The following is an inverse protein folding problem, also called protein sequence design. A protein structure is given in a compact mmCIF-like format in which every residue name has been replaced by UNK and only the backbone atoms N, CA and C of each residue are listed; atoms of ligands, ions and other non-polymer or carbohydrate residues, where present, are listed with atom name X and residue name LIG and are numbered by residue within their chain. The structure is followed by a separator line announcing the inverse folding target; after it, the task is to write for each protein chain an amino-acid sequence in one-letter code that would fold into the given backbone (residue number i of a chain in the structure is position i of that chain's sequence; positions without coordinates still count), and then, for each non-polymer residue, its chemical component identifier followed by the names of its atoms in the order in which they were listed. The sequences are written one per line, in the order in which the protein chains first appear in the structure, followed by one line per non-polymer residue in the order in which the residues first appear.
data_IF_353698429905
#
_entry.id   IF_353698429905
#
_cell.length_a   1.000
_cell.length_b   1.000
_cell.length_c   1.000
_cell.angle_alpha   90.00
_cell.angle_beta   90.00
_cell.angle_gamma   90.00
#
_symmetry.space_group_name_H-M   'P 1'
#
loop_
_entity.id
_entity.type
_entity.pdbx_description
1 polymer ?
#
# COMPACT_ATOMS: atom_id res chain seq x y z
N UNK A 1 31.61 -9.22 -4.51
CA UNK A 1 30.63 -7.45 -5.67
C UNK A 1 30.04 -6.80 -4.29
N UNK A 2 30.99 -6.09 -4.34
CA UNK A 2 30.61 -5.23 -3.02
C UNK A 2 29.07 -4.81 -2.79
N UNK A 3 27.90 -4.55 -2.00
CA UNK A 3 26.39 -4.01 -2.22
C UNK A 3 25.89 -2.69 -3.07
N UNK A 4 25.51 -2.67 -4.44
CA UNK A 4 25.33 -1.56 -4.73
C UNK A 4 25.25 -0.32 -3.68
N UNK A 5 24.55 -0.53 -2.77
CA UNK A 5 24.19 0.63 -1.35
C UNK A 5 24.23 0.11 -0.04
N UNK A 6 24.45 0.97 0.73
CA UNK A 6 23.87 0.44 2.00
C UNK A 6 22.58 1.22 2.70
N UNK A 7 21.86 0.31 3.49
CA UNK A 7 20.92 1.11 3.84
C UNK A 7 20.99 1.10 5.58
N UNK A 8 20.58 2.66 5.85
CA UNK A 8 21.02 3.01 7.10
C UNK A 8 19.56 3.10 7.91
N UNK A 9 19.94 2.86 9.42
CA UNK A 9 18.66 3.29 10.19
C UNK A 9 18.60 4.25 10.62
N UNK A 10 16.87 4.60 10.60
CA UNK A 10 16.79 5.62 11.49
C UNK A 10 16.64 5.72 13.03
N UNK A 11 17.20 6.01 13.79
CA UNK A 11 17.12 6.22 14.95
C UNK A 11 15.99 6.58 15.79
N UNK A 12 15.32 4.83 16.64
CA UNK A 12 13.85 5.16 17.54
C UNK A 12 12.73 5.19 16.21
N UNK A 13 13.14 4.50 15.32
CA UNK A 13 12.25 3.79 14.21
C UNK A 13 12.27 2.59 13.99
N UNK A 14 11.43 1.76 14.29
CA UNK A 14 11.04 0.26 14.12
C UNK A 14 11.01 0.10 12.74
N UNK A 15 11.04 1.03 12.14
CA UNK A 15 10.77 0.42 10.41
C UNK A 15 11.41 1.60 9.66
N UNK A 16 12.22 1.21 8.53
CA UNK A 16 12.27 2.33 7.74
C UNK A 16 13.78 2.23 7.14
N UNK A 17 14.10 3.00 6.67
CA UNK A 17 15.81 2.87 6.38
C UNK A 17 16.00 4.28 5.37
N UNK A 18 17.04 5.02 5.24
CA UNK A 18 17.52 5.89 3.94
C UNK A 18 18.82 5.40 3.82
N UNK A 19 19.16 5.85 2.47
CA UNK A 19 20.39 5.74 1.45
C UNK A 19 21.17 6.96 0.91
N UNK A 20 21.92 6.87 1.15
CA UNK A 20 22.86 8.67 1.44
C UNK A 20 23.78 7.78 0.23
N UNK A 21 24.34 8.68 -1.13
CA UNK A 21 25.65 9.04 -2.09
C UNK A 21 25.03 7.48 -2.93
N UNK A 22 24.06 6.91 -3.73
CA UNK A 22 23.46 6.34 -4.39
C UNK A 22 22.21 6.91 -5.28
N UNK A 23 22.73 7.07 -6.50
CA UNK A 23 22.05 7.65 -7.58
C UNK A 23 21.04 6.23 -7.94
N UNK A 24 19.82 6.39 -7.83
CA UNK A 24 19.12 5.45 -7.62
C UNK A 24 18.74 5.01 -9.88
N UNK A 25 18.96 6.17 -10.68
CA UNK A 25 19.27 6.05 -12.00
C UNK A 25 20.40 4.94 -12.61
N UNK A 26 20.92 4.23 -11.33
CA UNK A 26 22.07 3.09 -11.77
C UNK A 26 21.42 1.66 -11.72
N UNK A 27 20.25 1.40 -11.01
CA UNK A 27 19.27 0.79 -10.41
C UNK A 27 18.96 0.13 -11.83
N UNK A 28 18.38 1.26 -12.98
CA UNK A 28 18.06 1.00 -14.16
C UNK A 28 18.49 0.38 -15.02
N UNK A 29 18.24 -0.81 -14.86
CA UNK A 29 19.03 -2.17 -15.78
C UNK A 29 19.98 -2.79 -15.47
N UNK A 30 19.96 -2.52 -14.33
CA UNK A 30 21.21 -3.37 -12.97
C UNK A 30 20.82 -4.70 -12.73
N UNK A 31 20.47 -5.58 -12.72
CA UNK A 31 19.54 -6.88 -12.14
C UNK A 31 20.07 -6.76 -10.79
N UNK A 32 21.07 -6.62 -10.09
CA UNK A 32 21.76 -6.98 -8.92
C UNK A 32 21.19 -5.71 -7.96
N UNK A 33 21.12 -4.63 -8.30
CA UNK A 33 20.87 -3.62 -7.71
C UNK A 33 19.03 -3.67 -7.39
N UNK A 34 18.25 -4.21 -8.44
CA UNK A 34 16.94 -4.07 -8.49
C UNK A 34 16.83 -4.95 -7.65
N UNK A 35 17.59 -6.09 -7.85
CA UNK A 35 17.34 -7.72 -6.18
C UNK A 35 16.89 -7.14 -5.00
N UNK A 36 18.51 -6.09 -4.98
CA UNK A 36 19.43 -5.79 -3.18
C UNK A 36 17.55 -4.82 -3.02
N UNK A 37 16.80 -3.48 -4.25
CA UNK A 37 16.08 -2.87 -4.02
C UNK A 37 14.37 -3.81 -3.64
N UNK A 38 14.35 -4.43 -4.07
CA UNK A 38 13.58 -5.66 -3.73
C UNK A 38 13.24 -6.15 -2.52
N UNK A 39 14.87 -6.76 -2.08
CA UNK A 39 14.87 -7.13 -0.69
C UNK A 39 15.06 -6.33 0.12
N UNK A 40 15.51 -5.13 -0.29
CA UNK A 40 15.34 -3.98 1.35
C UNK A 40 14.05 -3.05 1.68
N UNK A 41 13.18 -3.35 -0.02
CA UNK A 41 12.09 -2.98 -0.06
C UNK A 41 10.75 -3.53 1.39
N UNK A 42 10.98 -4.90 0.97
CA UNK A 42 10.33 -6.32 2.09
C UNK A 42 10.95 -6.15 3.38
N UNK A 43 12.30 -5.77 3.47
CA UNK A 43 12.38 -6.03 4.78
C UNK A 43 12.09 -4.84 5.60
N UNK A 44 12.71 -3.35 5.08
CA UNK A 44 12.63 -2.20 5.77
C UNK A 44 11.36 -1.21 5.83
N UNK A 45 10.31 -1.99 4.63
CA UNK A 45 8.95 -1.33 4.37
C UNK A 45 9.07 -0.04 4.10
N UNK A 46 10.01 0.63 4.33
CA UNK A 46 9.96 2.32 3.83
C UNK A 46 11.84 2.19 3.23
N UNK A 47 12.21 3.20 2.31
CA UNK A 47 13.37 3.40 1.84
C UNK A 47 13.49 4.75 1.29
N UNK A 48 14.11 5.48 1.83
CA UNK A 48 14.10 7.06 1.64
C UNK A 48 15.83 6.84 0.54
N UNK A 49 15.97 7.48 -0.65
CA UNK A 49 16.66 7.60 -1.19
C UNK A 49 16.84 8.97 -0.92
N UNK A 50 18.01 9.51 -0.44
CA UNK A 50 18.56 11.35 -0.37
C UNK A 50 19.71 11.36 -1.83
N UNK A 51 19.19 12.81 -1.67
CA UNK A 51 19.84 13.53 -3.29
C UNK A 51 19.72 12.79 -4.58
N UNK A 52 18.51 12.76 -4.78
CA UNK A 52 17.64 12.18 -6.17
C UNK A 52 17.20 14.06 -7.19
N UNK A 53 18.20 14.48 -7.14
CA UNK A 53 17.80 15.70 -8.12
C UNK A 53 17.71 15.54 -9.64
N UNK A 54 18.36 14.58 -10.50
CA UNK A 54 18.90 14.22 -11.55
C UNK A 54 17.79 13.01 -12.19
N UNK A 55 17.09 12.66 -11.50
CA UNK A 55 15.82 11.39 -11.76
C UNK A 55 15.00 12.14 -12.63
N UNK A 56 14.63 12.09 -13.74
CA UNK A 56 13.45 12.57 -14.70
C UNK A 56 12.25 11.66 -14.46
N UNK A 57 10.86 12.07 -14.72
CA UNK A 57 9.68 11.31 -14.33
C UNK A 57 10.26 9.77 -15.58
N UNK A 58 10.49 9.42 -16.49
CA UNK A 58 11.21 8.60 -17.37
C UNK A 58 11.82 7.73 -16.25
N UNK A 59 12.60 8.35 -15.55
CA UNK A 59 13.42 7.31 -14.79
C UNK A 59 12.52 6.95 -13.19
N UNK A 60 11.66 7.73 -12.82
CA UNK A 60 10.82 7.19 -11.73
C UNK A 60 9.72 6.06 -12.15
N UNK A 61 9.47 6.55 -13.42
CA UNK A 61 9.05 5.06 -14.04
C UNK A 61 9.62 3.89 -14.25
N UNK A 62 10.41 3.94 -14.89
CA UNK A 62 11.56 2.95 -15.08
C UNK A 62 12.06 2.06 -13.74
N UNK A 63 12.01 2.56 -12.67
CA UNK A 63 12.61 2.37 -11.74
C UNK A 63 11.02 1.58 -10.47
N UNK A 64 9.92 2.30 -11.07
CA UNK A 64 9.12 1.36 -10.39
C UNK A 64 8.21 0.47 -11.25
N UNK A 65 8.47 -0.03 -12.53
CA UNK A 65 8.54 -1.29 -13.45
C UNK A 65 9.61 -2.54 -13.07
N UNK A 66 11.10 -1.77 -12.10
CA UNK A 66 11.68 -2.90 -11.35
C UNK A 66 10.96 -3.40 -9.71
N UNK A 67 9.73 -2.69 -9.50
CA UNK A 67 9.42 -3.11 -8.27
C UNK A 67 7.83 -3.60 -8.66
N UNK A 68 7.03 -3.32 -9.75
CA UNK A 68 6.16 -4.16 -10.21
C UNK A 68 5.30 -3.80 -11.17
N UNK A 69 3.90 -4.47 -12.35
CA UNK A 69 3.63 -4.19 -12.82
C UNK A 69 2.72 -2.75 -12.39
N UNK A 70 2.85 -1.41 -13.19
CA UNK A 70 2.08 -0.41 -12.93
C UNK A 70 0.55 -0.34 -13.16
N UNK A 71 -0.16 0.05 -12.29
CA UNK A 71 -1.77 0.26 -12.47
C UNK A 71 -1.33 1.73 -12.11
N UNK A 72 -2.47 2.20 -13.55
CA UNK A 72 -3.01 3.54 -14.00
C UNK A 72 -4.24 3.91 -13.53
N UNK A 73 -5.36 2.86 -13.29
CA UNK A 73 -6.61 2.38 -13.14
C UNK A 73 -7.42 3.94 -12.13
N UNK A 74 -6.65 4.35 -11.35
CA UNK A 74 -6.85 5.62 -9.98
C UNK A 74 -6.47 6.31 -10.57
N UNK A 75 -5.12 6.84 -11.84
CA UNK A 75 -4.77 8.12 -12.08
C UNK A 75 -5.29 8.68 -13.40
N UNK A 76 -5.82 10.29 -13.77
CA UNK A 76 -5.49 10.72 -14.68
C UNK A 76 -3.91 11.62 -15.02
N UNK A 77 -3.64 11.61 -15.93
CA UNK A 77 -2.51 12.79 -16.41
C UNK A 77 -2.27 14.30 -16.02
N UNK A 78 -1.50 14.78 -15.50
CA UNK A 78 -1.53 16.38 -15.22
C UNK A 78 -0.71 16.74 -16.74
N UNK A 79 -0.82 18.10 -16.94
CA UNK A 79 -0.26 18.67 -18.16
C UNK A 79 1.45 18.72 -17.78
N UNK A 80 1.59 18.73 -16.97
CA UNK A 80 2.46 19.56 -16.03
C UNK A 80 3.65 18.29 -15.36
N UNK A 81 2.94 16.84 -15.46
CA UNK A 81 3.69 15.60 -15.31
C UNK A 81 4.83 15.48 -16.76
N UNK A 82 5.72 15.13 -16.33
CA UNK A 82 6.93 14.89 -17.82
C UNK A 82 6.98 13.25 -18.17
N UNK A 83 5.97 12.88 -17.56
CA UNK A 83 5.67 11.06 -17.94
C UNK A 83 3.68 11.41 -17.69
N UNK A 84 2.95 10.96 -18.39
CA UNK A 84 1.73 11.12 -18.36
C UNK A 84 1.50 9.84 -17.24
N UNK A 85 2.19 8.87 -17.20
CA UNK A 85 2.08 7.84 -16.12
C UNK A 85 2.08 8.16 -14.49
N UNK A 86 2.47 9.32 -14.29
CA UNK A 86 3.10 9.73 -13.04
C UNK A 86 1.39 10.18 -12.71
N UNK A 87 0.86 10.23 -11.10
CA UNK A 87 0.44 10.93 -10.78
C UNK A 87 1.29 12.30 -9.71
N UNK A 88 1.09 13.56 -10.51
CA UNK A 88 1.84 14.38 -9.84
C UNK A 88 0.68 15.57 -8.64
N UNK A 89 1.32 15.47 -7.78
CA UNK A 89 0.85 16.01 -6.70
C UNK A 89 1.98 17.42 -6.09
N UNK A 90 0.43 18.12 -5.68
CA UNK A 90 1.13 19.70 -5.77
C UNK A 90 0.49 20.12 -4.42
N UNK A 91 0.48 21.27 -3.89
CA UNK A 91 -0.47 21.88 -2.82
C UNK A 91 -1.02 23.37 -4.17
N UNK A 92 -0.45 23.34 -5.07
CA UNK A 92 -0.82 24.09 -6.45
C UNK A 92 -1.83 23.57 -7.81
N UNK A 93 -2.54 24.11 -7.77
CA UNK A 93 -3.55 22.97 -8.79
C UNK A 93 -2.81 23.58 -10.26
N UNK A 94 -2.26 24.30 -10.94
CA UNK A 94 -1.22 24.57 -11.75
C UNK A 94 -0.09 23.84 -12.05
N UNK A 95 0.82 23.19 -11.20
CA UNK A 95 1.22 22.33 -10.75
C UNK A 95 0.82 20.85 -10.84
N UNK A 96 -0.50 20.71 -10.11
CA UNK A 96 -0.57 19.32 -9.65
C UNK A 96 -1.65 19.03 -9.40
N UNK A 97 -2.02 17.93 -8.80
CA UNK A 97 -3.58 17.61 -8.43
C UNK A 97 -3.37 17.78 -6.94
N UNK A 98 -4.05 18.24 -6.02
CA UNK A 98 -4.73 19.18 -4.58
C UNK A 98 -5.03 18.45 -4.20
N UNK A 99 -5.13 18.32 -2.73
CA UNK A 99 -5.87 17.51 -1.61
C UNK A 99 -5.63 16.06 -2.06
N UNK A 100 -4.78 15.38 -2.48
CA UNK A 100 -4.33 14.14 -2.89
C UNK A 100 -3.87 13.16 -1.62
N UNK A 101 -4.34 12.86 -0.76
CA UNK A 101 -3.78 11.27 0.24
C UNK A 101 -4.72 12.25 1.93
N UNK A 102 -4.84 13.75 1.52
CA UNK A 102 -5.27 14.27 2.55
C UNK A 102 -5.98 13.64 3.76
N UNK A 103 -7.30 12.76 3.37
CA UNK A 103 -8.55 12.27 3.98
C UNK A 103 -8.46 12.00 5.12
N UNK A 104 -6.86 11.44 5.91
CA UNK A 104 -6.67 10.76 6.98
C UNK A 104 -5.79 9.62 6.66
N UNK A 105 -5.48 8.78 7.94
CA UNK A 105 -4.21 7.70 7.52
C UNK A 105 -4.96 6.84 6.69
N UNK A 106 -4.16 5.87 5.76
CA UNK A 106 -4.90 5.36 4.82
C UNK A 106 -3.59 4.11 4.03
N UNK A 107 -3.62 3.58 3.83
CA UNK A 107 -3.00 2.51 2.59
C UNK A 107 -3.74 2.78 1.22
N UNK A 108 -3.37 3.14 0.33
CA UNK A 108 -3.54 3.10 -0.77
C UNK A 108 -3.79 1.94 -1.88
N UNK A 109 -4.94 2.32 -2.89
CA UNK A 109 -5.53 1.20 -3.32
C UNK A 109 -6.49 0.23 -2.95
N UNK A 110 -6.35 0.77 -1.78
CA UNK A 110 -7.95 -0.33 -0.95
C UNK A 110 -9.12 -0.09 -1.17
N UNK A 111 -9.48 0.87 -2.22
CA UNK A 111 -10.74 0.48 -3.33
C UNK A 111 -11.00 -0.47 -4.42
N UNK A 112 -9.11 -1.09 -4.87
CA UNK A 112 -8.98 -1.74 -5.94
C UNK A 112 -9.38 -3.31 -5.11
N UNK A 113 -9.54 -4.40 -5.77
CA UNK A 113 -9.86 -5.97 -5.56
C UNK A 113 -8.38 -5.85 -4.53
N UNK A 114 -7.23 -5.22 -4.49
CA UNK A 114 -6.02 -5.39 -3.75
C UNK A 114 -5.26 -4.11 -3.50
N UNK A 115 -5.30 -3.93 -2.77
CA UNK A 115 -4.10 -2.32 -2.56
C UNK A 115 -2.80 -2.46 -3.46
N UNK A 116 -2.26 -1.18 -3.36
CA UNK A 116 -0.83 -1.57 -3.90
C UNK A 116 0.22 -2.03 -3.53
N UNK A 117 0.62 -3.13 -3.95
CA UNK A 117 2.08 -3.73 -2.88
C UNK A 117 3.02 -2.81 -3.11
N UNK A 118 3.24 -1.51 -3.40
CA UNK A 118 4.55 -0.50 -3.95
C UNK A 118 3.93 0.59 -3.86
N UNK A 119 4.83 1.91 -3.20
CA UNK A 119 4.17 3.43 -3.77
C UNK A 119 5.71 3.70 -3.67
N UNK A 120 6.38 4.38 -5.02
CA UNK A 120 7.08 4.99 -5.12
C UNK A 120 7.09 6.78 -5.77
N UNK A 121 7.53 7.53 -4.49
CA UNK A 121 7.53 9.16 -4.39
C UNK A 121 9.00 10.05 -4.75
N UNK A 122 8.38 10.44 -5.58
CA UNK A 122 9.86 11.47 -6.22
C UNK A 122 9.23 13.01 -5.47
N UNK A 123 10.46 13.41 -4.51
CA UNK A 123 9.77 14.49 -3.87
C UNK A 123 10.57 15.67 -4.50
N UNK A 124 9.70 16.94 -5.60
CA UNK A 124 10.32 17.67 -6.45
C UNK A 124 10.63 19.02 -5.65
N UNK A 125 9.62 19.07 -4.50
CA UNK A 125 9.74 20.24 -3.95
C UNK A 125 8.99 20.06 -2.60
N UNK A 126 9.48 20.53 -1.64
CA UNK A 126 9.19 20.54 -0.13
C UNK A 126 9.45 21.99 0.31
N UNK A 127 8.20 21.83 1.62
CA UNK A 127 7.75 23.14 2.52
C UNK A 127 7.97 22.74 4.09
N UNK A 128 8.20 23.77 4.89
CA UNK A 128 8.22 23.58 6.44
C UNK A 128 6.65 23.34 6.72
N UNK A 129 6.71 22.27 7.29
CA UNK A 129 5.28 20.81 8.22
C UNK A 129 4.57 20.31 6.57
N UNK A 130 4.95 20.49 5.66
CA UNK A 130 4.46 19.34 4.24
C UNK A 130 5.59 17.85 4.51
N UNK A 131 5.63 17.50 6.16
CA UNK A 131 5.74 16.27 6.06
C UNK A 131 5.20 14.77 5.78
N UNK A 132 5.32 13.68 5.18
CA UNK A 132 4.42 12.82 5.08
C UNK A 132 5.23 11.98 6.01
N UNK A 133 4.11 11.10 7.39
CA UNK A 133 4.03 10.69 8.08
C UNK A 133 3.78 9.32 7.70
N UNK A 134 4.87 8.42 8.41
CA UNK A 134 3.98 6.88 8.08
C UNK A 134 4.18 5.94 9.42
N UNK A 135 3.72 5.03 9.86
CA UNK A 135 3.40 4.53 9.96
C UNK A 135 3.16 2.84 10.17
N UNK A 136 3.81 2.34 11.49
CA UNK A 136 4.72 0.72 10.89
C UNK A 136 3.71 -0.14 11.09
N UNK A 137 2.65 -0.79 10.41
CA UNK A 137 1.22 -1.35 10.79
C UNK A 137 1.57 -2.62 11.38
N UNK A 138 2.82 -3.32 11.66
CA UNK A 138 3.27 -4.43 12.08
C UNK A 138 3.67 -4.09 13.37
N UNK A 139 4.01 -3.02 14.05
CA UNK A 139 4.46 -2.62 14.99
C UNK A 139 3.10 -2.16 15.65
N UNK A 140 2.07 -1.39 15.32
CA UNK A 140 1.17 -0.93 15.30
C UNK A 140 -0.35 -1.83 16.14
N UNK A 141 -0.01 -3.30 15.18
CA UNK A 141 -0.88 -4.50 15.45
C UNK A 141 -0.27 -4.98 16.31
N UNK A 142 0.93 -5.30 16.52
CA UNK A 142 1.23 -5.47 18.25
C UNK A 142 1.25 -5.21 19.09
N UNK A 143 1.05 -3.89 18.70
CA UNK A 143 0.78 -2.89 20.19
C UNK A 143 -0.69 -2.78 20.93
N UNK A 144 -1.04 -3.27 19.74
CA UNK A 144 -2.82 -3.44 20.50
C UNK A 144 -2.87 -4.19 21.53
N UNK A 145 -3.82 -4.53 22.78
CA UNK A 145 -4.59 -4.78 23.48
C UNK A 145 -4.58 -6.18 23.06
N UNK A 146 -4.18 -7.58 23.36
CA UNK A 146 -4.68 -8.90 22.94
C UNK A 146 -5.74 -9.09 22.47
N UNK A 147 -7.48 -8.62 23.28
CA UNK A 147 -8.21 -8.83 22.57
C UNK A 147 -8.73 -8.34 21.34
N UNK A 148 -8.11 -6.85 21.63
CA UNK A 148 -8.32 -6.48 20.55
C UNK A 148 -7.76 -6.52 19.30
N UNK A 149 -6.54 -6.95 19.21
CA UNK A 149 -5.38 -7.68 18.09
C UNK A 149 -6.29 -9.02 17.63
N UNK A 150 -6.87 -9.99 18.37
CA UNK A 150 -7.57 -11.00 18.23
C UNK A 150 -8.45 -10.66 16.95
N UNK A 151 -9.59 -9.79 17.91
CA UNK A 151 -11.07 -9.19 17.06
C UNK A 151 -10.56 -8.68 15.70
N UNK A 152 -9.25 -7.88 15.95
CA UNK A 152 -8.69 -7.52 13.94
C UNK A 152 -8.59 -8.19 12.86
N UNK A 153 -8.04 -9.18 13.58
CA UNK A 153 -8.05 -10.41 12.86
C UNK A 153 -9.13 -11.25 11.74
N UNK A 154 -10.68 -11.05 12.78
CA UNK A 154 -11.47 -11.37 12.16
C UNK A 154 -12.51 -10.18 11.48
N UNK A 155 -11.54 -9.20 11.71
CA UNK A 155 -12.52 -8.14 10.68
C UNK A 155 -11.70 -7.92 9.42
N UNK A 156 -13.17 -7.79 8.58
CA UNK A 156 -12.77 -7.40 6.71
C UNK A 156 -13.12 -5.97 6.56
N UNK A 157 -12.55 -4.98 6.49
CA UNK A 157 -12.93 -3.55 5.89
C UNK A 157 -13.44 -3.73 4.58
N UNK A 158 -14.28 -2.50 4.90
CA UNK A 158 -15.38 -2.46 3.66
C UNK A 158 -15.23 -0.82 2.99
N UNK A 159 -14.84 -1.05 1.94
CA UNK A 159 -13.96 -0.25 1.56
C UNK A 159 -14.82 0.17 -0.25
N UNK A 160 -14.39 1.68 -0.78
CA UNK A 160 -15.20 1.78 -1.82
C UNK A 160 -15.42 3.33 -1.82
N UNK A 161 -15.49 4.13 -3.13
CA UNK A 161 -15.51 5.47 -3.13
C UNK A 161 -17.14 5.87 -3.03
N UNK A 162 -17.67 6.43 -1.92
CA UNK A 162 -18.78 6.54 -1.42
C UNK A 162 -19.71 7.39 -2.64
N UNK A 163 -18.95 8.10 -2.83
CA UNK A 163 -19.58 9.04 -4.03
C UNK A 163 -19.52 8.10 -5.38
N UNK A 164 -18.98 7.54 -5.30
CA UNK A 164 -19.06 6.73 -6.90
C UNK A 164 -19.49 5.73 -7.09
N UNK A 165 -19.87 5.17 -5.84
CA UNK A 165 -20.64 3.68 -5.47
C UNK A 165 -22.23 4.26 -5.41
N UNK A 166 -22.39 5.76 -4.88
CA UNK A 166 -23.96 6.13 -4.96
C UNK A 166 -24.48 6.14 -6.19
N UNK A 167 -23.24 6.42 -7.64
CA UNK A 167 -23.68 6.97 -9.03
C UNK A 167 -23.47 5.57 -9.39
N UNK A 168 -23.48 4.71 -9.14
CA UNK A 168 -23.17 3.23 -9.86
C UNK A 168 -21.71 3.25 -10.26
N UNK A 169 -20.84 3.71 -10.55
CA UNK A 169 -19.82 3.97 -11.30
C UNK A 169 -18.53 3.14 -10.17
N UNK A 170 -18.77 3.06 -8.84
CA UNK A 170 -17.83 2.72 -7.97
C UNK A 170 -17.53 1.34 -7.78
N UNK A 171 -15.92 0.56 -7.44
CA UNK A 171 -15.94 -0.70 -6.39
C UNK A 171 -16.04 -0.19 -4.93
N UNK A 172 -16.47 -1.53 -5.41
CA UNK A 172 -16.93 -1.94 -3.53
C UNK A 172 -15.41 -3.11 -3.55
N UNK A 173 -15.09 -2.78 -2.65
CA UNK A 173 -13.78 -3.78 -2.11
C UNK A 173 -13.72 -4.19 -0.80
N UNK A 174 -13.65 -5.82 -0.07
CA UNK A 174 -13.98 -6.16 0.88
C UNK A 174 -12.04 -6.79 1.42
N UNK A 175 -11.72 -6.39 1.81
CA UNK A 175 -10.15 -6.31 2.67
C UNK A 175 -10.00 -7.27 3.78
N UNK A 176 -9.47 -7.90 4.46
CA UNK A 176 -9.22 -8.26 5.52
C UNK A 176 -8.31 -6.92 6.29
N UNK A 177 -8.65 -7.07 7.14
CA UNK A 177 -7.93 -5.66 8.32
C UNK A 177 -6.81 -5.83 8.83
N UNK A 178 -6.46 -7.47 9.13
CA UNK A 178 -5.25 -8.22 9.31
C UNK A 178 -4.66 -9.12 8.28
N UNK A 179 -4.05 -8.94 7.40
CA UNK A 179 -3.03 -9.73 6.24
C UNK A 179 -1.94 -10.49 6.78
N UNK A 180 -1.35 -11.01 5.96
CA UNK A 180 0.04 -11.42 5.87
C UNK A 180 0.96 -11.30 5.00
N UNK A 181 1.87 -10.63 4.62
CA UNK A 181 2.55 -10.07 3.74
C UNK A 181 3.08 -11.09 2.91
N UNK A 182 3.05 -11.26 1.39
CA UNK A 182 3.40 -12.21 0.42
C UNK A 182 4.61 -12.75 0.42
N UNK A 183 5.61 -11.75 0.88
CA UNK A 183 7.23 -11.73 0.72
C UNK A 183 7.37 -12.66 2.16
N UNK A 184 6.88 -11.67 3.19
CA UNK A 184 7.68 -12.18 4.60
C UNK A 184 7.16 -12.77 5.58
N UNK A 185 5.60 -12.98 5.30
CA UNK A 185 4.67 -13.63 6.27
C UNK A 185 3.78 -12.92 7.35
N UNK A 186 4.64 -11.61 7.54
CA UNK A 186 4.83 -10.56 8.51
C UNK A 186 3.00 -10.29 8.54
N UNK A 187 2.39 -10.38 9.76
CA UNK A 187 1.14 -9.36 10.09
C UNK A 187 1.41 -8.02 9.66
N UNK A 188 0.45 -7.40 8.99
CA UNK A 188 0.22 -6.04 8.80
C UNK A 188 -1.29 -5.85 8.64
N UNK A 189 -1.82 -4.69 8.83
CA UNK A 189 -2.98 -4.24 8.53
C UNK A 189 -3.19 -3.52 7.34
N UNK A 190 -4.58 -3.28 6.80
CA UNK A 190 -5.04 -2.74 5.43
C UNK A 190 -6.18 -2.30 5.88
N UNK A 191 -6.46 -0.66 5.76
CA UNK A 191 -7.10 0.04 6.06
C UNK A 191 -7.04 2.04 5.64
N UNK A 192 -8.45 2.06 5.18
CA UNK A 192 -8.19 3.71 5.34
C UNK A 192 -9.16 4.80 5.85
N UNK A 193 -8.68 5.48 6.75
CA UNK A 193 -9.65 6.48 7.75
C UNK A 193 -10.33 7.51 7.21
N UNK A 194 -9.53 8.32 5.97
CA UNK A 194 -10.62 9.20 5.69
C UNK A 194 -12.05 9.14 5.17
N UNK A 195 -12.90 10.02 5.04
CA UNK A 195 -14.11 10.13 4.84
C UNK A 195 -14.15 10.05 3.06
N UNK A 196 -15.15 8.88 3.53
CA UNK A 196 -15.68 8.64 1.69
C UNK A 196 -15.01 7.25 1.01
N UNK A 197 -14.10 7.07 1.72
CA UNK A 197 -13.50 5.51 1.38
C UNK A 197 -13.76 4.28 2.04
N UNK A 198 -13.79 4.40 3.79
CA UNK A 198 -14.26 3.80 4.40
C UNK A 198 -15.46 3.59 4.80
N UNK A 199 -16.48 2.56 4.36
CA UNK A 199 -17.88 2.20 4.59
C UNK A 199 -18.07 1.76 5.99
N UNK A 200 -17.17 1.01 6.24
CA UNK A 200 -17.36 -0.06 7.72
C UNK A 200 -16.70 -1.50 7.79
N UNK A 201 -16.86 -2.05 8.48
CA UNK A 201 -16.61 -3.30 9.17
C UNK A 201 -17.05 -4.43 9.06
N UNK A 202 -16.82 -5.67 8.41
CA UNK A 202 -17.97 -6.55 8.97
C UNK A 202 -16.87 -7.51 9.87
N UNK A 203 -17.40 -8.40 10.93
CA UNK A 203 -16.91 -9.24 11.93
C UNK A 203 -16.84 -10.55 11.07
N UNK A 204 -16.34 -11.70 11.09
CA UNK A 204 -16.25 -13.03 10.98
C UNK A 204 -17.11 -13.65 12.36
N UNK A 205 -18.20 -14.33 11.94
CA UNK A 205 -18.88 -14.77 13.07
C UNK A 205 -18.23 -16.29 13.16
N UNK A 206 -17.49 -16.46 14.53
CA UNK A 206 -17.62 -17.67 14.42
C UNK A 206 -18.70 -19.02 14.31
N UNK A 207 -18.85 -19.38 13.26
CA UNK A 207 -19.83 -20.69 13.37
C UNK A 207 -19.70 -21.62 14.45
N UNK A 208 -20.70 -21.72 15.49
CA UNK A 208 -21.09 -22.38 16.39
C UNK A 208 -20.96 -23.95 15.28
N UNK A 209 -20.65 -25.14 15.28
CA UNK A 209 -20.47 -26.28 14.25
C UNK A 209 -22.19 -26.75 14.15
N UNK A 210 -22.88 -25.96 13.82
CA UNK A 210 -24.42 -26.19 13.12
C UNK A 210 -23.94 -26.25 11.61
N UNK A 211 -23.74 -27.41 10.88
CA UNK A 211 -24.30 -27.90 9.65
C UNK A 211 -25.47 -28.08 9.32
N UNK A 212 -26.03 -26.77 8.85
CA UNK A 212 -27.23 -26.57 8.61
C UNK A 212 -28.03 -27.08 7.42
N UNK A 213 -26.61 -27.22 6.54
CA UNK A 213 -26.89 -28.02 4.96
C UNK A 213 -25.90 -29.17 4.60
N UNK A 214 -25.02 -29.62 5.30
CA UNK A 214 -24.67 -30.43 5.48
C UNK A 214 -26.02 -31.75 5.65
N UNK A 215 -26.28 -32.01 6.61
CA UNK A 215 -27.73 -32.56 6.51
C UNK A 215 -28.41 -32.47 5.54
N UNK A 216 -29.18 -31.62 4.59
CA UNK A 216 -29.64 -31.32 3.53
C UNK A 216 -29.07 -31.69 2.45
N UNK A 217 -28.01 -31.30 2.32
CA UNK A 217 -26.89 -31.90 0.98
C UNK A 217 -26.94 -33.37 1.31
N UNK A 218 -26.65 -33.95 2.02
CA UNK A 218 -26.48 -35.53 2.54
C UNK A 218 -27.68 -35.96 1.64
N UNK A 219 -28.86 -35.55 2.53
CA UNK A 219 -29.90 -35.75 2.23
C UNK A 219 -30.71 -35.85 0.23
N UNK A 220 -30.07 -34.84 -0.11
CA UNK A 220 -30.50 -34.25 -1.65
C UNK A 220 -29.37 -35.17 -2.40
N UNK A 221 -27.84 -34.96 -1.95
CA UNK A 221 -27.26 -36.10 -2.91
C UNK A 221 -27.07 -37.29 -3.26
N UNK A 222 -28.13 -38.07 -2.27
CA UNK A 222 -28.15 -39.38 -1.86
C UNK A 222 -26.95 -40.15 -1.64
N UNK A 223 -26.14 -39.66 -0.53
CA UNK A 223 -24.76 -41.04 -0.10
C UNK A 223 -25.02 -42.07 -0.29
N UNK A 224 -24.78 -43.19 -1.01
CA UNK A 224 -24.72 -44.93 -0.99
C UNK A 224 -24.07 -45.21 0.88
N UNK A 225 -24.94 -46.07 1.55
CA UNK A 225 -24.94 -46.31 2.78
C UNK A 225 -23.04 -46.82 2.54
#
# INVERSE_FOLDING_TARGET
KDAPYEVLPHDGCAFGGYVQGYDLRRAIGDPAATAQLRRDMSRHRLLVFRGQTELSGADHVALSEQLGSLDHGLHRPHPRADDPRLLRVSNDEQEGFVMVGTSGWHVDGVMLRAPFATQTMHFLSSIEGGDTLFLGLGEFLRALPAGLRERCRRLWFVSGVGRDLMAGEGQLSLLPLVHRHPVTGEESMCFHLGQGYCLGWIQEEEQAAADPFGGLLRGLLGAPG
#
